data_IF_785865543773
#
_entry.id   IF_785865543773
#
_cell.length_a   1.000
_cell.length_b   1.000
_cell.length_c   1.000
_cell.angle_alpha   90.00
_cell.angle_beta   90.00
_cell.angle_gamma   90.00
#
_symmetry.space_group_name_H-M   'P 1'
#
loop_
_entity.id
_entity.type
_entity.pdbx_description
1 polymer ?
#
# COMPACT_ATOMS: atom_id res chain seq x y z
N UNK A 1 -4.75 -22.63 35.14
CA UNK A 1 -5.37 -22.36 33.75
C UNK A 1 -4.90 -20.44 33.78
N UNK A 2 -4.35 -19.89 32.57
CA UNK A 2 -3.92 -18.38 32.81
C UNK A 2 -5.07 -17.38 32.35
N UNK A 3 -5.79 -16.78 33.15
CA UNK A 3 -6.37 -15.56 32.22
C UNK A 3 -5.53 -14.77 31.44
N UNK A 4 -6.31 -14.61 29.96
CA UNK A 4 -6.00 -14.11 28.38
C UNK A 4 -5.83 -12.39 28.87
N UNK A 5 -6.77 -11.91 29.41
CA UNK A 5 -7.35 -10.80 29.39
C UNK A 5 -5.98 -9.52 30.12
N UNK A 6 -4.92 -10.10 31.42
CA UNK A 6 -3.98 -9.21 31.73
C UNK A 6 -2.76 -9.55 30.08
N UNK A 7 -2.69 -10.20 30.06
CA UNK A 7 -1.58 -10.35 29.01
C UNK A 7 -1.94 -9.99 27.44
N UNK A 8 -3.41 -9.80 26.80
CA UNK A 8 -3.68 -9.44 25.68
C UNK A 8 -3.02 -7.86 26.35
N UNK A 9 -3.85 -7.30 27.32
CA UNK A 9 -3.99 -5.90 27.53
C UNK A 9 -2.21 -5.13 27.90
N UNK A 10 -1.51 -6.36 28.12
CA UNK A 10 -0.15 -5.85 28.38
C UNK A 10 0.40 -5.36 26.50
N UNK A 11 0.58 -6.60 26.04
CA UNK A 11 0.60 -6.44 25.02
C UNK A 11 -0.06 -5.77 23.69
N UNK A 12 -1.19 -5.10 23.92
CA UNK A 12 -1.89 -3.78 22.97
C UNK A 12 -1.58 -2.86 23.38
N UNK A 13 -0.79 -2.47 24.85
CA UNK A 13 -1.30 -1.28 25.70
C UNK A 13 0.27 -1.14 25.89
N UNK A 14 1.05 -1.86 26.06
CA UNK A 14 2.46 -1.61 26.49
C UNK A 14 3.39 -1.80 25.74
N UNK A 15 3.79 -3.71 24.97
CA UNK A 15 4.44 -4.42 23.86
C UNK A 15 4.28 -3.62 22.72
N UNK A 16 3.32 -3.35 22.08
CA UNK A 16 3.38 -2.73 20.89
C UNK A 16 3.45 -1.35 21.08
N UNK A 17 3.45 -0.26 21.39
CA UNK A 17 3.53 0.64 21.30
C UNK A 17 4.48 1.06 21.61
N UNK A 18 4.78 1.01 22.77
CA UNK A 18 6.19 1.02 23.56
C UNK A 18 7.46 0.20 23.72
N UNK A 19 7.81 -0.71 23.72
CA UNK A 19 8.66 -1.32 23.48
C UNK A 19 8.97 -1.92 21.92
N UNK A 20 7.98 -2.11 21.21
CA UNK A 20 7.78 -2.55 19.34
C UNK A 20 7.54 -0.92 18.47
N UNK A 21 7.54 0.42 18.94
CA UNK A 21 7.18 1.44 19.15
C UNK A 21 5.85 1.15 17.22
N UNK A 22 5.34 0.42 17.41
CA UNK A 22 4.28 0.37 16.23
C UNK A 22 3.35 1.52 16.50
N UNK A 23 3.22 1.55 15.26
CA UNK A 23 1.66 2.75 14.94
C UNK A 23 0.26 2.32 15.55
N UNK A 24 0.11 4.09 16.03
CA UNK A 24 -1.96 3.65 16.63
C UNK A 24 -2.40 2.74 15.74
N UNK A 25 -2.27 2.83 14.38
CA UNK A 25 -3.05 2.60 13.21
C UNK A 25 -2.57 0.71 13.27
N UNK A 26 -1.26 -0.25 13.81
CA UNK A 26 -0.97 -1.33 13.83
C UNK A 26 -2.03 -1.62 15.09
N UNK A 27 -1.57 -0.91 16.24
CA UNK A 27 -2.61 -1.55 17.64
C UNK A 27 -3.89 -1.97 17.34
N UNK A 28 -4.18 -0.54 16.70
CA UNK A 28 -5.68 -0.89 16.25
C UNK A 28 -6.19 -1.78 14.97
N UNK A 29 -4.98 -2.00 14.07
CA UNK A 29 -5.70 -3.60 13.54
C UNK A 29 -5.67 -4.89 14.16
N UNK A 30 -4.36 -4.71 14.99
CA UNK A 30 -3.87 -6.18 15.90
C UNK A 30 -4.94 -5.72 17.12
N UNK A 31 -5.41 -5.06 17.82
CA UNK A 31 -7.20 -4.96 18.56
C UNK A 31 -8.40 -5.41 17.77
N UNK A 32 -8.35 -5.43 16.62
CA UNK A 32 -9.69 -5.39 15.90
C UNK A 32 -9.39 -7.18 15.71
N UNK A 33 -8.09 -7.73 15.39
CA UNK A 33 -7.78 -9.04 14.99
C UNK A 33 -8.38 -10.04 16.17
N UNK A 34 -7.54 -9.54 17.47
CA UNK A 34 -7.96 -9.95 18.67
C UNK A 34 -9.59 -10.17 19.10
N UNK A 35 -10.30 -8.88 18.64
CA UNK A 35 -11.65 -8.78 18.95
C UNK A 35 -12.53 -10.10 18.30
N UNK A 36 -12.06 -10.38 17.01
CA UNK A 36 -12.60 -11.00 16.25
C UNK A 36 -12.53 -12.47 16.58
N UNK A 37 -10.89 -12.81 17.16
CA UNK A 37 -10.45 -13.98 17.86
C UNK A 37 -11.89 -14.49 19.05
N UNK A 38 -11.45 -13.00 19.58
CA UNK A 38 -12.33 -13.67 21.52
C UNK A 38 -13.50 -13.88 20.79
N UNK A 39 -14.24 -13.47 20.23
CA UNK A 39 -15.69 -12.98 19.85
C UNK A 39 -15.75 -15.14 19.34
N UNK A 40 -15.27 -15.41 18.30
CA UNK A 40 -15.00 -16.57 17.79
C UNK A 40 -15.27 -17.82 18.68
N UNK A 41 -13.89 -17.71 19.69
CA UNK A 41 -13.29 -18.31 20.68
C UNK A 41 -14.38 -18.51 22.02
N UNK A 42 -15.33 -17.69 22.19
CA UNK A 42 -16.54 -17.25 23.16
C UNK A 42 -17.19 -18.16 22.29
N UNK A 43 -17.90 -18.04 21.53
CA UNK A 43 -19.15 -18.86 20.73
C UNK A 43 -18.97 -20.03 20.55
N UNK A 44 -17.68 -20.68 20.39
CA UNK A 44 -17.25 -22.31 20.27
C UNK A 44 -16.67 -22.89 21.32
N UNK A 45 -16.41 -21.87 22.27
CA UNK A 45 -16.31 -22.90 23.38
C UNK A 45 -17.35 -22.68 24.63
N UNK A 46 -18.10 -21.77 24.11
CA UNK A 46 -19.48 -22.21 25.34
C UNK A 46 -19.32 -20.70 26.31
N UNK A 47 -17.96 -19.95 26.38
CA UNK A 47 -17.64 -19.12 27.68
C UNK A 47 -17.74 -17.34 27.33
N UNK A 48 -17.02 -16.60 28.34
CA UNK A 48 -17.12 -15.45 28.18
C UNK A 48 -16.00 -15.35 27.72
N UNK A 49 -15.97 -13.85 27.01
CA UNK A 49 -15.00 -13.33 26.00
C UNK A 49 -14.05 -13.40 27.46
N UNK A 50 -14.11 -12.43 28.43
CA UNK A 50 -13.51 -12.09 30.12
C UNK A 50 -12.73 -13.40 30.93
N UNK A 51 -13.64 -14.51 30.60
CA UNK A 51 -12.98 -16.07 31.15
C UNK A 51 -12.14 -16.87 30.38
N UNK A 52 -12.08 -16.52 29.25
CA UNK A 52 -10.71 -16.83 28.17
C UNK A 52 -9.60 -17.39 28.97
N UNK A 53 -9.03 -18.35 29.00
CA UNK A 53 -7.63 -18.63 29.53
C UNK A 53 -6.63 -18.72 27.74
N UNK A 54 -5.61 -18.68 28.13
CA UNK A 54 -4.33 -18.48 27.42
C UNK A 54 -4.53 -20.36 26.62
N UNK A 55 -4.45 -21.61 27.29
CA UNK A 55 -4.29 -22.93 27.29
C UNK A 55 -5.85 -23.16 26.04
N UNK A 56 -6.45 -22.26 25.84
CA UNK A 56 -7.84 -22.43 25.02
C UNK A 56 -7.59 -21.79 23.59
N UNK A 57 -6.48 -21.12 23.75
CA UNK A 57 -5.88 -20.48 22.18
C UNK A 57 -5.05 -21.45 21.74
N UNK A 58 -5.20 -22.56 20.88
CA UNK A 58 -4.32 -23.53 20.43
C UNK A 58 -4.56 -23.55 19.16
N UNK A 59 -3.88 -24.38 18.49
CA UNK A 59 -3.21 -24.63 16.99
C UNK A 59 -5.05 -24.82 16.40
N UNK A 60 -5.43 -25.63 16.59
CA UNK A 60 -6.86 -26.21 15.92
C UNK A 60 -7.54 -25.48 16.34
N UNK A 61 -8.05 -24.21 17.51
CA UNK A 61 -8.79 -23.33 17.43
C UNK A 61 -8.54 -21.84 17.12
N UNK A 62 -7.61 -21.71 16.79
CA UNK A 62 -6.66 -20.42 15.60
C UNK A 62 -7.17 -21.13 14.39
N UNK A 63 -6.69 -22.41 13.54
CA UNK A 63 -7.00 -22.81 12.15
C UNK A 63 -8.31 -22.32 12.27
N UNK A 64 -9.32 -23.44 13.22
CA UNK A 64 -10.98 -23.24 12.82
C UNK A 64 -11.32 -21.56 12.98
N UNK A 65 -10.64 -20.73 13.74
CA UNK A 65 -10.89 -19.37 13.13
C UNK A 65 -10.54 -19.08 12.20
N UNK A 66 -9.47 -19.16 11.71
CA UNK A 66 -9.08 -18.48 10.62
C UNK A 66 -9.85 -19.51 8.62
N UNK A 67 -10.46 -20.36 9.23
CA UNK A 67 -10.86 -21.19 8.57
C UNK A 67 -11.95 -20.15 8.46
N UNK A 68 -13.27 -19.88 9.28
CA UNK A 68 -14.24 -18.97 9.71
C UNK A 68 -14.14 -17.80 9.04
N UNK A 69 -12.78 -17.18 8.93
CA UNK A 69 -12.95 -15.76 8.46
C UNK A 69 -13.11 -15.98 6.49
N UNK A 70 -12.45 -16.95 6.46
CA UNK A 70 -12.96 -17.27 4.78
C UNK A 70 -13.98 -17.67 4.38
N UNK A 71 -14.56 -18.81 4.87
CA UNK A 71 -16.03 -19.13 4.57
C UNK A 71 -17.00 -18.17 4.87
N UNK A 72 -16.92 -17.43 6.05
CA UNK A 72 -18.96 -17.14 6.81
C UNK A 72 -18.08 -15.76 6.07
N UNK A 73 -17.39 -15.15 6.78
CA UNK A 73 -16.57 -13.38 6.25
C UNK A 73 -16.08 -13.38 4.94
N UNK A 74 -15.72 -14.02 4.32
CA UNK A 74 -15.29 -13.85 3.11
C UNK A 74 -14.07 -12.82 2.94
N UNK A 75 -13.12 -13.28 3.76
CA UNK A 75 -11.57 -12.82 4.02
C UNK A 75 -10.82 -13.65 2.90
N UNK A 76 -10.32 -12.30 2.05
CA UNK A 76 -9.12 -12.48 1.55
C UNK A 76 -7.44 -13.53 2.03
N UNK A 77 -7.41 -14.53 1.52
CA UNK A 77 -5.85 -15.33 1.89
C UNK A 77 -5.19 -13.70 2.57
N UNK A 78 -4.43 -12.92 2.06
CA UNK A 78 -3.71 -11.55 2.54
C UNK A 78 -4.45 -11.40 3.91
N UNK A 79 -5.59 -11.24 3.93
CA UNK A 79 -6.72 -10.40 5.01
C UNK A 79 -6.29 -11.42 6.30
N UNK A 80 -6.31 -12.75 5.89
CA UNK A 80 -6.65 -14.30 6.70
C UNK A 80 -4.87 -14.19 7.26
N UNK A 81 -4.15 -13.84 6.57
CA UNK A 81 -2.59 -13.81 6.96
C UNK A 81 -2.37 -13.05 7.88
N UNK A 82 -2.49 -11.92 7.90
CA UNK A 82 -2.59 -9.95 8.38
C UNK A 82 -3.01 -10.81 10.09
N UNK A 83 -4.52 -11.35 10.11
CA UNK A 83 -4.65 -11.74 11.78
C UNK A 83 -3.56 -13.01 12.05
N UNK A 84 -3.07 -13.81 11.09
CA UNK A 84 -2.53 -14.95 11.71
C UNK A 84 -1.39 -14.10 12.27
N UNK A 85 -0.63 -13.34 11.36
CA UNK A 85 0.11 -12.53 12.21
C UNK A 85 0.42 -11.84 13.19
N UNK A 86 -1.16 -10.92 13.28
CA UNK A 86 -1.02 -10.31 14.77
C UNK A 86 -1.30 -11.67 15.69
N UNK A 87 -1.50 -12.75 15.51
CA UNK A 87 -2.11 -14.12 16.70
C UNK A 87 -0.27 -13.97 16.92
N UNK A 88 -0.04 -14.28 15.97
CA UNK A 88 1.62 -14.93 16.18
C UNK A 88 2.59 -13.86 16.82
N UNK A 89 2.16 -12.83 16.88
CA UNK A 89 3.00 -11.63 17.53
C UNK A 89 2.83 -11.68 18.61
N UNK A 90 1.46 -12.08 19.19
CA UNK A 90 0.98 -11.74 20.83
C UNK A 90 1.72 -13.44 21.20
N UNK A 91 1.27 -14.52 20.31
CA UNK A 91 2.47 -16.20 20.87
C UNK A 91 4.07 -15.63 21.32
N UNK A 92 4.62 -15.14 20.43
CA UNK A 92 5.69 -14.38 20.66
C UNK A 92 5.95 -13.89 21.90
N UNK A 93 5.30 -13.44 22.43
CA UNK A 93 5.26 -12.21 23.68
C UNK A 93 4.54 -13.10 25.11
N UNK A 94 3.79 -14.05 24.48
CA UNK A 94 3.51 -15.33 25.67
C UNK A 94 4.60 -16.37 25.94
N UNK A 95 5.41 -16.58 24.95
CA UNK A 95 6.35 -17.59 25.01
C UNK A 95 7.45 -17.16 26.37
N UNK A 96 7.63 -15.84 26.55
CA UNK A 96 8.86 -15.87 27.54
C UNK A 96 8.02 -15.11 28.65
N UNK A 97 6.24 -14.90 28.52
CA UNK A 97 6.32 -14.48 30.21
C UNK A 97 5.53 -15.99 30.71
N UNK A 98 5.30 -16.82 29.83
CA UNK A 98 3.86 -17.89 30.53
C UNK A 98 5.03 -19.62 29.79
N UNK A 99 6.28 -19.60 30.32
CA UNK A 99 7.02 -21.05 29.97
C UNK A 99 5.93 -22.08 30.00
N UNK A 100 5.17 -22.22 30.71
CA UNK A 100 4.49 -23.21 30.91
C UNK A 100 3.58 -23.61 29.57
N UNK A 101 3.21 -22.81 28.52
CA UNK A 101 2.58 -22.94 27.45
C UNK A 101 4.10 -22.99 26.54
N UNK A 102 4.97 -23.36 26.42
CA UNK A 102 5.47 -22.84 25.22
C UNK A 102 5.84 -24.06 24.22
N UNK A 103 5.23 -25.45 24.41
CA UNK A 103 4.63 -26.24 23.37
C UNK A 103 3.41 -25.67 22.64
N UNK A 104 2.53 -25.19 23.03
CA UNK A 104 1.18 -24.61 22.87
C UNK A 104 1.46 -23.85 21.76
N UNK A 105 2.26 -22.55 21.64
CA UNK A 105 3.19 -21.37 21.15
C UNK A 105 3.22 -21.67 20.47
N UNK A 106 4.55 -22.35 19.91
CA UNK A 106 5.22 -23.19 19.14
C UNK A 106 4.48 -24.49 17.95
N UNK A 107 3.01 -24.49 18.57
CA UNK A 107 2.16 -25.20 17.76
C UNK A 107 1.45 -24.51 17.16
N UNK A 108 0.78 -22.97 17.90
CA UNK A 108 0.23 -21.52 16.94
C UNK A 108 1.35 -21.55 15.92
N UNK A 109 2.33 -21.07 16.16
CA UNK A 109 3.88 -20.22 15.34
C UNK A 109 4.43 -21.13 14.66
N UNK A 110 3.71 -22.24 14.17
CA UNK A 110 4.13 -23.02 12.99
C UNK A 110 2.58 -23.03 12.27
N UNK A 111 1.62 -22.95 12.38
CA UNK A 111 0.03 -22.29 11.21
C UNK A 111 1.14 -21.90 9.98
N UNK A 112 1.16 -22.33 9.10
CA UNK A 112 1.71 -21.77 7.67
C UNK A 112 0.65 -20.94 7.78
N UNK A 113 1.39 -19.73 6.71
CA UNK A 113 0.72 -18.62 6.04
C UNK A 113 0.37 -19.18 4.66
N UNK A 114 -1.10 -18.98 3.78
CA UNK A 114 -1.26 -19.18 2.83
C UNK A 114 -0.44 -18.56 1.81
N UNK A 115 0.04 -18.67 0.34
CA UNK A 115 0.35 -18.22 -0.29
C UNK A 115 -0.90 -17.11 -1.06
N UNK A 116 -0.28 -16.22 -1.37
CA UNK A 116 -1.41 -14.82 -1.84
C UNK A 116 -0.68 -14.61 -3.43
N UNK A 117 -1.36 -14.61 -4.19
CA UNK A 117 -1.67 -13.89 -5.59
C UNK A 117 -0.76 -13.22 -5.57
N UNK A 118 0.27 -12.39 -6.59
CA UNK A 118 0.85 -10.94 -6.58
C UNK A 118 0.29 -10.33 -7.62
N UNK A 119 -0.53 -9.45 -7.98
CA UNK A 119 -0.89 -9.11 -9.47
C UNK A 119 0.41 -8.20 -9.84
N UNK A 120 0.14 -7.97 -10.81
CA UNK A 120 0.93 -7.16 -11.33
C UNK A 120 0.60 -5.43 -11.06
N UNK A 121 1.80 -4.86 -10.68
CA UNK A 121 1.09 -2.92 -9.97
C UNK A 121 0.44 -2.38 -11.24
N UNK A 122 -0.52 -1.58 -11.24
CA UNK A 122 -1.23 -1.07 -12.05
C UNK A 122 -0.53 0.30 -11.91
N UNK A 123 -0.15 0.94 -12.92
CA UNK A 123 0.75 2.21 -12.97
C UNK A 123 -0.32 3.31 -14.24
N UNK A 124 0.48 3.88 -14.59
CA UNK A 124 -0.63 4.94 -15.48
C UNK A 124 0.34 5.44 -16.58
N UNK A 125 0.49 5.65 -17.37
CA UNK A 125 1.13 6.23 -18.71
C UNK A 125 1.47 7.47 -18.55
N UNK A 126 2.27 8.36 -19.39
CA UNK A 126 2.47 9.83 -19.20
C UNK A 126 1.51 10.62 -19.23
N UNK A 127 0.77 10.11 -20.38
CA UNK A 127 -0.45 10.68 -21.07
C UNK A 127 -1.40 11.14 -19.97
N UNK A 128 -1.87 9.65 -19.57
CA UNK A 128 -3.41 9.35 -18.41
C UNK A 128 -2.53 10.41 -17.49
N UNK A 129 -1.16 10.39 -17.13
CA UNK A 129 -0.87 11.11 -15.97
C UNK A 129 -1.25 12.55 -15.72
N UNK A 130 -0.61 12.79 -16.86
CA UNK A 130 -0.75 14.43 -17.70
C UNK A 130 -2.35 14.83 -17.77
N UNK A 131 -2.95 14.46 -18.04
CA UNK A 131 -4.45 14.12 -18.11
C UNK A 131 -5.37 14.91 -16.80
N UNK A 132 -4.54 13.86 -15.42
CA UNK A 132 -5.04 14.04 -14.49
C UNK A 132 -4.53 15.39 -13.90
N UNK A 133 -3.11 15.87 -14.30
CA UNK A 133 -2.44 16.92 -13.39
C UNK A 133 -3.19 17.99 -14.25
N UNK A 134 -3.72 17.99 -15.66
CA UNK A 134 -4.60 19.07 -15.65
C UNK A 134 -5.63 19.52 -15.63
N UNK A 135 -6.19 18.61 -15.13
CA UNK A 135 -8.14 18.10 -14.85
C UNK A 135 -8.60 19.17 -13.75
N UNK A 136 -7.58 19.69 -12.58
CA UNK A 136 -7.76 20.90 -11.64
C UNK A 136 -8.03 22.44 -12.45
N UNK A 137 -9.38 23.39 -11.95
CA UNK A 137 -9.40 24.46 -12.54
C UNK A 137 -8.55 25.70 -11.75
N UNK A 138 -7.62 26.19 -12.74
CA UNK A 138 -6.26 27.00 -11.61
C UNK A 138 -7.00 28.09 -11.47
N UNK A 139 -8.19 28.36 -12.22
CA UNK A 139 -9.39 29.97 -11.69
C UNK A 139 -9.72 29.76 -10.87
N UNK A 140 -9.86 28.74 -9.52
CA UNK A 140 -10.11 28.65 -8.49
C UNK A 140 -8.99 28.37 -7.46
N UNK A 141 -9.19 29.12 -6.42
CA UNK A 141 -8.02 28.50 -5.24
C UNK A 141 -7.86 27.50 -4.94
N UNK A 142 -9.54 26.24 -4.77
CA UNK A 142 -9.36 24.88 -5.20
C UNK A 142 -8.57 23.83 -5.60
N UNK A 143 -8.54 24.49 -7.14
CA UNK A 143 -8.19 24.15 -8.45
C UNK A 143 -6.45 23.92 -7.90
N UNK A 144 -6.00 25.51 -7.27
CA UNK A 144 -4.70 25.53 -7.50
C UNK A 144 -3.88 24.64 -6.04
N UNK A 145 -4.83 24.27 -4.92
CA UNK A 145 -4.10 23.04 -3.83
C UNK A 145 -4.48 21.74 -4.76
N UNK A 146 -5.20 21.57 -5.40
CA UNK A 146 -5.70 20.01 -5.67
C UNK A 146 -4.50 19.83 -6.89
N UNK A 147 -4.07 20.93 -7.68
CA UNK A 147 -3.11 20.44 -8.89
C UNK A 147 -1.75 20.41 -7.77
N UNK A 148 -1.44 21.25 -7.16
CA UNK A 148 -0.39 21.12 -6.42
C UNK A 148 -0.02 20.10 -5.37
N UNK A 149 -1.08 19.42 -4.95
CA UNK A 149 -1.08 18.25 -4.50
C UNK A 149 -1.20 16.97 -4.62
N UNK A 150 -1.67 16.34 -6.35
CA UNK A 150 -1.81 15.93 -7.17
C UNK A 150 -0.34 15.82 -7.75
N UNK A 151 0.49 17.24 -8.00
CA UNK A 151 1.82 17.07 -8.64
C UNK A 151 2.69 16.42 -7.79
N UNK A 152 2.63 17.22 -6.05
CA UNK A 152 3.50 16.63 -4.78
C UNK A 152 3.48 15.03 -4.64
N UNK A 153 1.93 14.86 -4.85
CA UNK A 153 1.94 13.19 -4.33
C UNK A 153 2.44 12.07 -5.52
N UNK A 154 2.75 12.62 -6.48
CA UNK A 154 2.93 11.97 -7.94
C UNK A 154 4.74 12.18 -8.11
N UNK A 155 4.78 13.19 -7.96
CA UNK A 155 6.44 13.55 -8.28
C UNK A 155 7.20 12.83 -6.97
N UNK A 156 6.87 13.56 -5.65
CA UNK A 156 7.15 12.88 -4.57
C UNK A 156 7.04 10.86 -4.51
N UNK A 157 5.90 10.72 -5.31
CA UNK A 157 5.86 9.19 -4.94
C UNK A 157 5.10 8.66 -3.52
N UNK A 158 4.06 10.20 -2.86
CA UNK A 158 4.13 9.93 -1.72
C UNK A 158 3.11 9.02 -1.10
N UNK A 159 3.47 8.49 0.40
CA UNK A 159 2.15 7.22 0.29
C UNK A 159 1.06 8.34 1.40
N UNK A 160 -0.45 8.35 1.01
CA UNK A 160 -1.65 9.46 1.26
C UNK A 160 -1.03 9.74 2.45
N UNK A 161 -0.47 9.14 3.66
CA UNK A 161 -0.50 9.57 5.40
C UNK A 161 0.81 10.55 4.96
N UNK A 162 1.91 10.72 4.28
CA UNK A 162 2.76 11.12 4.42
C UNK A 162 2.53 12.85 3.53
N UNK A 163 1.90 12.38 2.55
CA UNK A 163 1.48 14.00 1.70
C UNK A 163 -0.02 14.53 2.75
N UNK A 164 0.11 13.92 3.77
CA UNK A 164 -1.44 14.74 4.19
C UNK A 164 -0.93 15.24 5.19
N UNK A 165 0.01 14.58 6.17
CA UNK A 165 1.02 15.17 7.23
C UNK A 165 2.22 15.97 7.20
N UNK A 166 2.18 16.51 5.52
CA UNK A 166 3.51 17.26 5.29
C UNK A 166 2.78 18.87 5.28
N UNK A 167 4.16 19.08 6.48
CA UNK A 167 4.04 20.41 7.11
C UNK A 167 4.47 21.51 6.16
N UNK A 168 4.04 22.84 6.21
CA UNK A 168 4.49 23.53 5.07
C UNK A 168 6.34 24.17 5.29
N UNK A 169 6.32 23.69 6.42
CA UNK A 169 8.03 23.88 6.78
C UNK A 169 9.38 23.00 5.79
N UNK A 170 8.25 21.73 5.69
CA UNK A 170 8.88 20.40 4.77
C UNK A 170 9.47 21.27 3.61
N UNK A 171 9.29 22.67 3.05
CA UNK A 171 9.53 22.57 1.64
C UNK A 171 10.74 24.06 1.92
N UNK A 172 12.08 23.62 1.27
CA UNK A 172 13.26 24.44 1.02
C UNK A 172 13.31 25.18 0.10
N UNK A 173 13.61 26.28 -0.24
CA UNK A 173 13.48 27.01 -1.85
C UNK A 173 14.88 27.19 -2.37
N UNK A 174 15.94 27.43 -1.57
CA UNK A 174 17.11 27.67 -2.21
C UNK A 174 18.16 26.49 -1.49
N UNK A 175 18.91 26.13 -2.07
CA UNK A 175 19.49 26.47 -3.31
C UNK A 175 18.33 25.81 -4.84
N UNK A 176 17.92 24.49 -4.33
CA UNK A 176 16.84 23.80 -5.16
C UNK A 176 15.97 23.52 -4.31
N UNK A 177 14.60 23.86 -5.10
CA UNK A 177 13.37 23.43 -3.99
C UNK A 177 13.37 21.75 -3.98
N UNK A 178 13.07 22.10 -2.57
CA UNK A 178 13.26 20.40 -1.92
C UNK A 178 12.58 20.21 -1.51
N UNK A 179 11.87 19.05 -1.10
CA UNK A 179 10.76 18.40 0.01
C UNK A 179 11.74 17.22 0.60
N UNK A 180 10.66 17.61 1.99
CA UNK A 180 11.56 17.07 3.10
C UNK A 180 10.21 16.13 3.95
N UNK A 181 10.56 14.69 3.90
CA UNK A 181 9.47 14.04 4.30
C UNK A 181 10.23 12.85 5.48
N UNK A 182 9.13 13.06 6.27
CA UNK A 182 9.15 11.96 7.52
C UNK A 182 7.90 10.43 7.19
N UNK A 183 8.74 9.71 6.50
CA UNK A 183 8.18 8.57 6.37
C UNK A 183 7.78 7.29 7.46
N UNK A 184 7.49 6.44 7.34
CA UNK A 184 7.39 5.46 8.33
C UNK A 184 8.68 4.80 8.72
N UNK A 185 8.20 4.65 10.13
CA UNK A 185 9.68 4.30 11.02
C UNK A 185 10.94 5.36 11.03
N UNK A 186 10.14 6.83 10.94
CA UNK A 186 11.03 8.08 11.72
C UNK A 186 12.34 7.71 10.68
N UNK A 187 11.97 7.72 9.28
CA UNK A 187 13.03 7.64 7.82
C UNK A 187 12.55 9.15 7.79
N UNK A 188 13.68 9.93 7.31
CA UNK A 188 14.00 10.95 6.75
C UNK A 188 14.43 10.80 4.95
N UNK A 189 13.60 11.52 4.50
CA UNK A 189 14.19 11.32 2.87
C UNK A 189 14.05 13.23 2.21
N UNK A 190 14.85 14.08 1.71
CA UNK A 190 15.09 15.08 0.85
C UNK A 190 14.96 14.50 -0.74
N UNK A 191 13.28 15.33 -1.34
CA UNK A 191 13.86 14.64 -2.47
C UNK A 191 13.52 16.50 -3.01
N UNK A 192 14.41 16.52 -4.54
CA UNK A 192 13.88 17.82 -5.31
C UNK A 192 13.09 17.86 -5.63
N UNK A 193 12.50 19.12 -5.98
CA UNK A 193 11.12 19.21 -7.02
C UNK A 193 11.57 19.37 -8.55
N UNK A 194 10.50 19.15 -9.10
CA UNK A 194 11.04 19.83 -10.93
C UNK A 194 10.61 21.31 -10.78
N UNK A 195 10.70 21.87 -11.46
CA UNK A 195 10.76 23.15 -11.82
C UNK A 195 9.47 23.39 -11.56
N UNK A 196 8.40 22.81 -12.48
CA UNK A 196 6.46 23.08 -12.60
C UNK A 196 5.95 22.95 -11.41
N UNK A 197 6.37 21.62 -10.64
CA UNK A 197 6.01 21.04 -9.25
C UNK A 197 6.34 22.70 -8.39
N UNK A 198 7.26 22.30 -8.60
CA UNK A 198 7.84 24.18 -7.25
C UNK A 198 6.94 25.27 -7.62
N UNK A 199 6.57 25.57 -8.96
CA UNK A 199 5.74 26.74 -9.19
C UNK A 199 4.73 26.33 -8.84
N UNK A 200 3.92 25.17 -9.08
CA UNK A 200 2.36 24.82 -8.35
C UNK A 200 2.36 25.35 -6.93
N UNK A 201 3.44 24.95 -5.96
CA UNK A 201 3.32 24.42 -4.74
C UNK A 201 3.50 26.11 -4.33
N UNK A 202 4.35 26.59 -4.81
CA UNK A 202 4.78 28.20 -4.38
C UNK A 202 3.14 28.85 -4.65
N UNK A 203 2.60 28.52 -5.90
CA UNK A 203 0.90 29.52 -5.89
C UNK A 203 0.14 28.94 -5.31
N UNK A 204 -0.01 27.77 -5.13
CA UNK A 204 -0.75 27.37 -3.62
C UNK A 204 -0.30 27.75 -2.57
N UNK A 205 0.93 27.70 -2.09
CA UNK A 205 1.33 28.35 -0.90
C UNK A 205 1.33 29.60 -0.83
N UNK A 206 0.73 30.81 -1.90
CA UNK A 206 0.49 32.09 -2.17
C UNK A 206 -0.90 32.44 -1.53
N UNK A 207 -1.62 31.59 -2.14
CA UNK A 207 -3.28 31.71 -1.99
C UNK A 207 -3.63 30.71 -0.92
N UNK A 208 -2.95 30.37 0.15
CA UNK A 208 -3.18 28.99 1.06
C UNK A 208 -3.61 30.04 2.31
N UNK A 209 -3.11 31.28 2.36
CA UNK A 209 -3.38 32.22 3.47
C UNK A 209 -2.93 31.75 4.76
N UNK A 210 -2.79 32.78 5.70
CA UNK A 210 -2.53 32.34 7.37
C UNK A 210 -3.39 31.49 7.84
N UNK A 211 -3.40 30.33 8.34
CA UNK A 211 -4.41 29.39 8.82
C UNK A 211 -3.74 28.43 10.25
N UNK A 212 -3.87 28.65 11.34
CA UNK A 212 -3.20 28.01 12.13
C UNK A 212 -3.13 26.20 12.16
N UNK A 213 -3.32 25.45 10.81
CA UNK A 213 -2.99 23.96 10.60
C UNK A 213 -1.53 24.10 10.29
N UNK A 214 -0.42 23.21 10.50
CA UNK A 214 0.54 23.51 10.51
C UNK A 214 0.98 22.64 8.48
N UNK A 215 -0.48 22.06 8.41
CA UNK A 215 -0.02 21.17 6.98
C UNK A 215 -0.08 22.36 6.05
N UNK A 216 0.59 21.63 5.34
CA UNK A 216 0.68 22.37 3.62
C UNK A 216 -0.60 22.78 3.09
N UNK A 217 -1.15 21.31 2.91
CA UNK A 217 -2.70 20.94 2.41
C UNK A 217 -3.75 20.87 3.13
N UNK A 218 -4.35 21.98 3.13
CA UNK A 218 -5.75 22.36 3.74
C UNK A 218 -7.04 22.10 3.06
N UNK A 219 -7.93 21.97 3.85
CA UNK A 219 -9.70 21.89 2.77
C UNK A 219 -9.63 22.94 2.57
N UNK A 220 -11.09 23.37 2.14
CA UNK A 220 -11.59 24.37 1.50
C UNK A 220 -12.11 25.52 3.27
N UNK A 221 -12.37 25.02 4.09
CA UNK A 221 -12.97 25.09 5.60
C UNK A 221 -11.62 25.42 6.28
N UNK A 222 -9.97 25.39 6.02
CA UNK A 222 -8.76 25.82 6.66
C UNK A 222 -8.68 24.47 7.45
N UNK A 223 -9.21 23.75 7.27
CA UNK A 223 -8.95 21.91 8.41
C UNK A 223 -7.76 21.76 7.53
N UNK A 224 -6.80 20.63 8.25
CA UNK A 224 -5.75 19.56 7.81
C UNK A 224 -7.27 18.55 6.50
N UNK A 225 -6.38 18.64 5.41
CA UNK A 225 -7.24 17.38 4.75
C UNK A 225 -7.04 16.44 5.26
N UNK A 226 -8.08 15.46 4.98
CA UNK A 226 -8.28 13.98 5.35
C UNK A 226 -7.97 12.87 3.91
N UNK A 227 -8.06 11.33 4.30
CA UNK A 227 -7.67 10.77 3.48
C UNK A 227 -8.88 10.66 2.55
N UNK A 228 -10.16 10.20 3.36
CA UNK A 228 -11.54 10.41 2.50
C UNK A 228 -11.48 11.96 1.52
N UNK A 229 -10.97 12.88 2.23
CA UNK A 229 -11.14 14.19 1.53
C UNK A 229 -10.38 14.07 0.26
N UNK A 230 -8.90 13.87 0.40
CA UNK A 230 -8.25 13.02 -1.22
C UNK A 230 -8.29 12.05 -1.95
N UNK A 231 -9.42 11.04 -1.28
CA UNK A 231 -9.61 9.91 -2.19
C UNK A 231 -11.10 10.74 -3.33
N UNK A 232 -11.50 11.18 -2.37
CA UNK A 232 -12.61 12.08 -3.47
C UNK A 232 -12.43 13.02 -4.45
N UNK A 233 -11.40 14.01 -3.78
CA UNK A 233 -10.89 14.72 -4.85
C UNK A 233 -9.89 14.04 -6.29
N UNK A 234 -9.32 13.11 -6.16
CA UNK A 234 -8.37 12.37 -6.53
C UNK A 234 -9.86 11.45 -7.40
N UNK A 235 -10.66 10.59 -7.41
CA UNK A 235 -11.34 10.63 -7.96
C UNK A 235 -12.36 11.18 -9.05
N UNK A 236 -12.68 12.63 -8.27
CA UNK A 236 -13.31 13.57 -9.22
C UNK A 236 -12.24 13.98 -10.42
N UNK A 237 -10.83 14.24 -10.37
CA UNK A 237 -10.07 15.00 -11.40
C UNK A 237 -9.94 13.23 -12.47
N UNK A 238 -9.56 12.22 -11.86
CA UNK A 238 -10.06 11.09 -12.93
C UNK A 238 -11.37 11.13 -13.45
N UNK A 239 -11.80 11.38 -12.93
CA UNK A 239 -13.07 11.35 -14.17
C UNK A 239 -13.08 12.81 -15.10
N UNK A 240 -13.31 13.67 -14.56
CA UNK A 240 -13.00 14.62 -15.55
C UNK A 240 -11.52 14.38 -16.60
N UNK A 241 -10.86 13.94 -15.83
CA UNK A 241 -9.61 13.79 -16.70
C UNK A 241 -10.29 12.59 -18.31
N UNK A 242 -11.06 11.60 -18.35
CA UNK A 242 -10.93 10.64 -18.82
C UNK A 242 -12.02 11.17 -19.83
N UNK A 243 -12.32 12.50 -20.19
CA UNK A 243 -13.00 13.45 -20.87
C UNK A 243 -11.98 13.33 -22.25
N UNK A 244 -10.89 14.09 -21.94
CA UNK A 244 -9.93 13.76 -22.62
C UNK A 244 -8.56 13.20 -22.67
N UNK A 245 -9.22 11.90 -22.01
CA UNK A 245 -7.92 10.71 -21.97
C UNK A 245 -8.61 9.24 -22.11
N UNK A 246 -9.61 8.72 -22.86
CA UNK A 246 -10.54 7.78 -22.42
C UNK A 246 -9.87 6.77 -21.79
N UNK A 247 -8.67 6.53 -22.29
CA UNK A 247 -8.14 5.48 -21.65
C UNK A 247 -7.80 4.93 -20.13
N UNK A 248 -8.24 6.23 -19.60
CA UNK A 248 -8.46 6.07 -17.72
C UNK A 248 -10.17 5.24 -17.82
N UNK A 249 -10.77 5.23 -18.76
CA UNK A 249 -12.51 4.82 -18.15
C UNK A 249 -12.42 3.51 -17.61
N UNK A 250 -12.70 3.05 -16.41
CA UNK A 250 -12.43 2.09 -15.92
C UNK A 250 -11.33 1.65 -14.88
N UNK A 251 -10.75 2.09 -15.03
CA UNK A 251 -9.30 1.99 -14.65
C UNK A 251 -9.20 2.32 -12.67
N UNK A 252 -9.19 1.77 -11.43
CA UNK A 252 -9.04 1.82 -10.27
C UNK A 252 -7.93 2.30 -10.14
N UNK A 253 -7.86 3.70 -9.75
CA UNK A 253 -6.88 4.91 -9.44
C UNK A 253 -6.83 5.35 -8.29
N UNK A 254 -5.82 4.70 -7.23
CA UNK A 254 -5.62 5.41 -6.09
C UNK A 254 -4.16 6.10 -6.02
N UNK A 255 -4.36 6.81 -4.58
CA UNK A 255 -3.02 7.16 -4.60
C UNK A 255 -1.73 6.54 -4.43
N UNK A 256 -2.00 4.71 -4.31
CA UNK A 256 -0.86 3.93 -4.48
C UNK A 256 -0.47 4.00 -6.08
N UNK A 257 -1.60 3.74 -6.97
CA UNK A 257 -0.89 3.66 -7.98
C UNK A 257 -0.32 4.97 -8.74
N UNK A 258 -0.98 6.18 -8.05
CA UNK A 258 0.06 7.16 -8.22
C UNK A 258 1.47 7.27 -7.80
N UNK A 259 1.97 6.41 -6.69
CA UNK A 259 2.87 6.26 -6.27
C UNK A 259 4.11 4.89 -7.16
N UNK A 260 2.99 4.33 -7.49
CA UNK A 260 3.30 3.18 -8.44
C UNK A 260 3.94 3.34 -9.82
N UNK A 261 3.26 4.52 -10.35
CA UNK A 261 3.48 5.50 -11.83
C UNK A 261 4.39 6.31 -11.36
N UNK A 262 5.30 7.01 -10.44
CA UNK A 262 6.58 7.58 -10.20
C UNK A 262 7.88 6.50 -10.14
N UNK A 263 7.30 5.37 -9.65
CA UNK A 263 8.00 4.41 -9.63
C UNK A 263 9.07 3.90 -10.76
N UNK A 264 7.65 3.39 -11.66
CA UNK A 264 7.98 2.91 -12.89
C UNK A 264 8.66 3.90 -13.80
N UNK A 265 8.16 5.22 -13.92
CA UNK A 265 8.74 6.41 -14.50
C UNK A 265 10.17 6.45 -13.92
N UNK A 266 10.79 6.47 -13.01
CA UNK A 266 11.97 6.18 -12.47
C UNK A 266 12.66 5.01 -12.80
N UNK A 267 12.05 3.84 -12.66
CA UNK A 267 12.35 2.59 -13.30
C UNK A 267 13.11 2.67 -14.91
N UNK A 268 11.73 2.98 -15.75
CA UNK A 268 12.06 3.04 -17.17
C UNK A 268 13.67 4.26 -17.42
N UNK A 269 13.65 5.18 -16.59
CA UNK A 269 14.27 6.68 -17.02
C UNK A 269 15.74 5.70 -16.46
N UNK A 270 15.88 4.66 -15.55
CA UNK A 270 17.01 4.43 -15.01
C UNK A 270 17.34 3.03 -15.11
N UNK A 271 16.78 2.15 -15.14
CA UNK A 271 16.66 0.70 -14.89
C UNK A 271 17.69 0.50 -13.52
N UNK A 272 17.32 1.56 -12.36
CA UNK A 272 17.79 1.19 -11.43
C UNK A 272 17.06 0.96 -9.72
N UNK A 273 17.06 -0.19 -9.40
CA UNK A 273 15.95 -0.07 -8.42
C UNK A 273 16.28 0.37 -7.01
N UNK A 274 17.55 1.06 -6.69
CA UNK A 274 18.26 0.95 -5.67
C UNK A 274 17.78 2.83 -5.67
N UNK A 275 18.03 3.33 -6.63
CA UNK A 275 17.45 5.04 -7.04
C UNK A 275 15.88 4.79 -6.78
N UNK A 276 14.48 4.37 -7.19
CA UNK A 276 13.69 3.94 -6.69
C UNK A 276 13.43 3.36 -5.07
N UNK A 277 14.19 2.83 -4.61
CA UNK A 277 13.81 2.45 -2.98
C UNK A 277 14.09 4.27 -2.65
N UNK A 278 15.41 4.80 -2.90
CA UNK A 278 15.94 5.80 -1.99
C UNK A 278 14.40 6.97 -2.18
N UNK A 279 14.06 7.22 -3.51
CA UNK A 279 13.34 8.20 -3.61
C UNK A 279 12.07 7.77 -2.57
N UNK A 280 11.41 6.42 -3.02
CA UNK A 280 9.90 5.96 -2.25
C UNK A 280 10.22 5.89 -0.40
N UNK A 281 11.29 6.07 -0.26
CA UNK A 281 12.08 5.54 1.04
C UNK A 281 11.44 4.00 1.52
N UNK A 282 11.44 2.78 0.75
CA UNK A 282 11.32 1.48 0.92
C UNK A 282 11.99 0.89 2.22
N UNK A 283 11.80 0.22 3.09
CA UNK A 283 12.40 -0.27 4.53
C UNK A 283 13.48 -1.46 3.82
N UNK A 284 12.61 -1.91 2.48
CA UNK A 284 13.17 -3.08 2.10
C UNK A 284 13.39 -3.30 0.88
N UNK A 285 14.25 -4.09 0.03
CA UNK A 285 14.57 -4.07 -1.48
C UNK A 285 13.41 -4.91 -1.74
N UNK A 286 12.88 -5.48 -1.20
CA UNK A 286 11.74 -6.44 -2.11
C UNK A 286 10.64 -5.73 -2.23
N UNK A 287 10.57 -4.29 -1.76
CA UNK A 287 9.28 -3.70 -1.87
C UNK A 287 9.35 -3.02 -3.22
N UNK A 288 10.85 -2.95 -4.03
CA UNK A 288 10.92 -2.59 -5.03
C UNK A 288 11.29 -3.15 -5.94
N UNK A 289 11.07 -4.56 -6.05
CA UNK A 289 11.26 -5.60 -6.94
C UNK A 289 10.13 -6.00 -7.86
N UNK A 290 8.56 -5.66 -7.51
CA UNK A 290 7.51 -5.27 -7.93
C UNK A 290 7.40 -4.42 -9.03
N UNK A 291 8.35 -3.53 -9.30
CA UNK A 291 8.74 -2.87 -10.49
C UNK A 291 9.36 -3.62 -11.66
N UNK A 292 9.92 -4.24 -11.76
CA UNK A 292 10.65 -5.35 -12.44
C UNK A 292 9.74 -6.31 -12.95
N UNK A 293 9.08 -6.57 -12.04
CA UNK A 293 7.92 -8.22 -12.88
C UNK A 293 6.89 -7.54 -13.64
N UNK A 294 6.76 -5.61 -13.40
CA UNK A 294 5.70 -5.48 -14.22
C UNK A 294 6.50 -4.34 -14.97
N UNK A 295 7.64 -4.04 -15.69
CA UNK A 295 8.21 -3.81 -16.52
C UNK A 295 8.52 -4.81 -18.08
N UNK A 296 7.69 -4.66 -19.09
CA UNK A 296 8.02 -5.30 -20.26
C UNK A 296 9.26 -5.04 -20.60
N UNK A 297 9.99 -3.89 -21.11
CA UNK A 297 10.88 -3.86 -20.99
C UNK A 297 12.08 -4.37 -21.28
N UNK A 298 12.50 -4.83 -19.86
CA UNK A 298 13.87 -5.86 -19.78
C UNK A 298 13.64 -7.14 -20.24
N UNK A 299 12.28 -7.36 -20.53
CA UNK A 299 11.76 -8.98 -21.10
C UNK A 299 11.68 -8.56 -22.32
N UNK A 300 11.55 -7.92 -23.00
CA UNK A 300 11.89 -7.64 -24.50
C UNK A 300 13.14 -7.66 -25.01
N UNK A 301 14.57 -7.26 -23.99
CA UNK A 301 15.48 -6.91 -24.47
C UNK A 301 16.39 -7.99 -24.40
N UNK A 302 15.82 -9.00 -23.37
CA UNK A 302 15.93 -10.22 -22.42
C UNK A 302 15.54 -11.10 -23.95
N UNK A 303 14.35 -11.15 -24.50
CA UNK A 303 14.03 -12.06 -25.44
C UNK A 303 14.93 -11.47 -26.65
N UNK A 304 15.14 -10.41 -27.13
CA UNK A 304 15.67 -10.02 -28.34
C UNK A 304 17.16 -10.47 -28.40
N UNK A 305 17.73 -10.15 -26.57
CA UNK A 305 19.31 -10.80 -26.54
C UNK A 305 19.58 -12.46 -26.82
N UNK A 306 18.32 -12.76 -26.94
CA UNK A 306 18.07 -14.23 -26.63
C UNK A 306 17.99 -15.36 -28.09
N UNK A 307 16.80 -14.29 -29.40
CA UNK A 307 16.80 -14.67 -30.44
C UNK A 307 17.96 -15.14 -31.25
N UNK A 308 18.26 -16.58 -31.62
CA UNK A 308 19.36 -16.44 -32.61
C UNK A 308 18.87 -15.77 -33.71
N UNK A 309 20.39 -15.16 -34.85
CA UNK A 309 19.71 -14.65 -35.74
C UNK A 309 19.27 -15.65 -37.19
N UNK A 310 19.65 -16.58 -37.08
CA UNK A 310 19.34 -17.26 -37.86
C UNK A 310 17.77 -18.43 -38.04
N UNK A 311 17.22 -17.90 -36.72
CA UNK A 311 15.35 -18.29 -37.03
C UNK A 311 14.51 -17.79 -38.22
N UNK A 312 14.33 -18.44 -39.08
CA UNK A 312 13.58 -18.26 -39.86
C UNK A 312 12.27 -18.69 -39.02
N UNK A 313 11.36 -17.84 -39.91
CA UNK A 313 9.89 -17.89 -39.44
C UNK A 313 9.50 -19.47 -39.85
N UNK A 314 9.49 -20.46 -39.68
CA UNK A 314 8.40 -21.47 -40.43
C UNK A 314 6.93 -21.01 -40.96
N UNK A 315 6.81 -21.27 -42.27
CA UNK A 315 5.11 -21.29 -42.19
C UNK A 315 4.57 -22.51 -42.35
N UNK A 316 3.86 -22.43 -41.00
CA UNK A 316 3.07 -23.63 -41.00
C UNK A 316 2.02 -23.63 -41.63
N UNK A 317 2.10 -24.29 -43.09
CA UNK A 317 0.51 -24.72 -44.04
C UNK A 317 0.31 -25.78 -43.52
N UNK A 318 -0.79 -25.41 -42.73
CA UNK A 318 -1.69 -27.05 -42.55
C UNK A 318 -2.37 -27.58 -43.82
N UNK A 319 -1.80 -28.91 -44.32
CA UNK A 319 -2.84 -29.50 -45.07
C UNK A 319 -4.14 -29.50 -44.66
N UNK A 320 -4.64 -29.18 -45.89
CA UNK A 320 -6.35 -29.21 -45.96
C UNK A 320 -6.94 -30.11 -45.71
N UNK A 321 -6.55 -31.65 -45.46
CA UNK A 321 -7.17 -32.60 -44.78
C UNK A 321 -7.46 -32.66 -43.07
N UNK A 322 -6.88 -31.75 -42.41
CA UNK A 322 -6.61 -31.50 -41.04
C UNK A 322 -7.85 -30.20 -40.67
N UNK A 323 -7.47 -29.08 -41.72
CA UNK A 323 -8.34 -28.49 -41.74
C UNK A 323 -10.06 -28.92 -42.28
N UNK A 324 -10.17 -29.23 -43.29
CA UNK A 324 -11.32 -30.69 -42.80
C UNK A 324 -11.95 -31.52 -41.79
N UNK A 325 -10.82 -32.08 -41.26
CA UNK A 325 -11.34 -33.02 -40.05
C UNK A 325 -11.66 -32.27 -38.64
N UNK A 326 -11.34 -30.66 -38.88
CA UNK A 326 -11.56 -30.33 -37.68
C UNK A 326 -12.75 -28.59 -37.75
N UNK A 327 -13.47 -29.49 -39.15
CA UNK A 327 -14.69 -28.57 -39.72
C UNK A 327 -16.21 -29.00 -39.17
N UNK A 328 -16.21 -30.38 -39.12
CA UNK A 328 -16.74 -31.53 -38.99
C UNK A 328 -16.97 -32.12 -37.68
N UNK A 329 -16.65 -31.49 -36.54
CA UNK A 329 -16.83 -31.48 -35.03
C UNK A 329 -17.57 -30.08 -35.06
#
# INVERSE_FOLDING_TARGET
>A
MTPIAPHISAFLRERLPHQRGASAHTCESYAYSFRLLFEFASQRLSVRPSELVLEQIDAPLVMDFLAHLEAERGNSPTTRNARLAAIKSFMHFVEYRVPALLEQVRRVLAIPAKKTDQPLIQHLSLTEMQAILNAPDLQTRCGVRDRAMLHVCFVAGLRVAELLALPLTALTWQPTPTLHIQGKGRRHRALPLWQHTAEDVRAWVAVRGHVAVPELFISHQGRAMTRVGFTYLLRKYVQQATQACPSLQGKPISSHVLRHTCAMMIYQATGDLRKISLWLGHADMQATEVYVRADPTEKLDALEAVIPPALRRGQFTVPDRLIAMLRDQ
#
